data_IF_779003795437
#
_entry.id   IF_779003795437
#
_cell.length_a   1.000
_cell.length_b   1.000
_cell.length_c   1.000
_cell.angle_alpha   90.00
_cell.angle_beta   90.00
_cell.angle_gamma   90.00
#
_symmetry.space_group_name_H-M   'P 1'
#
loop_
_entity.id
_entity.type
_entity.pdbx_description
1 polymer ?
#
# COMPACT_ATOMS: atom_id res chain seq x y z
N UNK A 1 -6.51 4.01 9.46
CA UNK A 1 -5.39 4.23 10.02
C UNK A 1 -4.56 5.03 9.18
N UNK A 2 -4.01 6.04 9.38
CA UNK A 2 -3.14 7.15 8.57
C UNK A 2 -2.21 6.80 7.49
N UNK A 3 -2.18 7.21 6.34
CA UNK A 3 -0.98 6.49 5.60
C UNK A 3 0.03 7.89 5.71
N UNK A 4 -0.04 9.30 6.28
CA UNK A 4 0.67 9.81 6.06
C UNK A 4 0.53 10.90 7.43
N UNK A 5 0.90 11.65 7.44
CA UNK A 5 0.94 12.91 8.52
C UNK A 5 0.27 14.30 7.83
N UNK A 6 -0.83 14.74 8.75
CA UNK A 6 -1.51 15.77 8.32
C UNK A 6 -1.75 16.80 9.77
N UNK A 7 -1.37 18.09 8.67
CA UNK A 7 -1.59 19.39 9.91
C UNK A 7 -3.10 19.85 9.73
N UNK A 8 -3.78 20.09 10.81
CA UNK A 8 -5.12 20.40 10.31
C UNK A 8 -5.13 22.23 9.31
N UNK A 9 -6.01 22.55 9.12
CA UNK A 9 -6.17 23.73 8.53
C UNK A 9 -6.76 24.55 8.23
N UNK A 10 -8.25 23.82 8.91
CA UNK A 10 -9.10 24.66 9.40
C UNK A 10 -9.44 24.03 11.15
N UNK A 11 -10.55 24.73 11.82
CA UNK A 11 -10.79 24.66 13.33
C UNK A 11 -11.40 23.58 13.35
N UNK A 12 -11.63 22.98 12.96
CA UNK A 12 -12.36 21.54 12.64
C UNK A 12 -11.81 20.47 12.25
N UNK A 13 -10.52 20.47 11.88
CA UNK A 13 -9.51 19.49 10.94
C UNK A 13 -9.39 18.50 12.51
N UNK A 14 -9.09 17.80 12.32
CA UNK A 14 -7.57 16.73 13.29
C UNK A 14 -6.42 16.63 12.76
N UNK A 15 -5.67 17.21 13.32
CA UNK A 15 -4.18 16.73 12.74
C UNK A 15 -4.04 15.72 13.56
N UNK A 16 -2.99 15.13 12.69
CA UNK A 16 -2.21 13.33 13.32
C UNK A 16 -1.51 12.59 12.55
N UNK A 17 -0.55 12.06 13.11
CA UNK A 17 0.69 11.63 12.75
C UNK A 17 0.48 10.29 11.22
N UNK A 18 1.16 9.77 10.80
CA UNK A 18 1.59 8.37 10.71
C UNK A 18 1.29 7.62 10.94
N UNK A 19 0.41 6.49 10.91
CA UNK A 19 -0.10 5.22 11.50
C UNK A 19 -1.08 5.22 12.76
N UNK A 20 -1.56 6.25 12.64
CA UNK A 20 -2.74 6.91 13.82
C UNK A 20 -3.93 6.35 13.82
N UNK A 21 -4.53 6.10 14.56
CA UNK A 21 -5.74 5.19 14.59
C UNK A 21 -7.79 5.85 14.65
N UNK A 22 -8.62 5.81 14.08
CA UNK A 22 -9.27 6.57 13.69
C UNK A 22 -10.84 5.62 13.80
N UNK A 23 -11.98 5.81 14.63
CA UNK A 23 -13.34 5.50 14.21
C UNK A 23 -13.50 6.55 13.42
N UNK A 24 -14.51 6.05 12.07
CA UNK A 24 -14.91 6.77 11.21
C UNK A 24 -16.47 7.16 11.70
N UNK A 25 -16.97 8.25 11.93
CA UNK A 25 -18.01 8.53 12.58
C UNK A 25 -19.33 8.92 11.25
N UNK A 26 -18.48 9.47 10.25
CA UNK A 26 -19.22 9.99 9.03
C UNK A 26 -18.65 10.02 8.10
N UNK A 27 -18.89 9.42 7.40
CA UNK A 27 -18.25 9.08 5.53
C UNK A 27 -18.93 9.15 4.33
N UNK A 28 -20.52 9.96 4.73
CA UNK A 28 -21.45 9.97 3.34
C UNK A 28 -21.43 11.11 2.67
N UNK A 29 -20.64 12.44 2.70
CA UNK A 29 -20.20 13.03 2.06
C UNK A 29 -18.77 13.82 2.27
N UNK A 30 -18.73 13.92 0.47
CA UNK A 30 -17.24 14.85 -0.16
C UNK A 30 -15.90 13.78 0.94
N UNK A 31 -14.95 14.63 0.44
CA UNK A 31 -13.70 14.01 0.92
C UNK A 31 -13.13 13.82 1.85
N UNK A 32 -14.10 14.83 2.84
CA UNK A 32 -13.72 14.85 4.57
C UNK A 32 -14.73 13.65 5.22
N UNK A 33 -13.77 13.43 6.05
CA UNK A 33 -14.80 12.34 6.94
C UNK A 33 -14.84 13.17 8.38
N UNK A 34 -16.06 12.67 9.02
CA UNK A 34 -15.74 13.16 10.43
C UNK A 34 -15.19 11.62 11.08
N UNK A 35 -14.13 11.96 12.01
CA UNK A 35 -13.40 11.08 12.54
C UNK A 35 -13.14 11.57 14.23
N UNK A 36 -12.54 10.19 14.55
CA UNK A 36 -12.72 10.23 16.23
C UNK A 36 -11.25 9.53 16.57
N UNK A 37 -10.17 10.21 16.81
CA UNK A 37 -8.97 9.63 17.37
C UNK A 37 -8.63 8.79 18.37
N UNK A 38 -7.90 7.89 17.96
CA UNK A 38 -8.08 6.61 19.42
C UNK A 38 -7.07 6.82 19.91
N UNK A 39 -6.18 7.79 19.69
CA UNK A 39 -4.79 8.20 20.18
C UNK A 39 -4.98 9.07 21.34
N UNK A 40 -5.41 10.67 20.66
CA UNK A 40 -5.92 11.58 21.66
C UNK A 40 -7.31 11.75 22.41
N UNK A 41 -8.00 10.98 21.83
CA UNK A 41 -9.63 10.94 21.96
C UNK A 41 -10.61 12.17 21.45
N UNK A 42 -9.50 12.86 20.16
CA UNK A 42 -10.06 14.13 19.75
C UNK A 42 -11.00 13.83 18.56
N UNK A 43 -11.98 14.53 18.27
CA UNK A 43 -12.88 14.31 16.84
C UNK A 43 -12.90 15.98 15.94
N UNK A 44 -12.70 15.44 14.99
CA UNK A 44 -12.47 16.54 13.90
C UNK A 44 -12.86 15.75 12.59
N UNK A 45 -12.85 16.37 11.40
CA UNK A 45 -12.29 16.05 10.23
C UNK A 45 -10.86 15.86 9.38
N UNK A 46 -11.32 14.92 8.88
CA UNK A 46 -10.05 14.17 8.55
C UNK A 46 -10.24 13.91 6.70
N UNK A 47 -9.11 14.21 5.93
CA UNK A 47 -8.90 13.81 4.63
C UNK A 47 -9.09 12.24 4.19
N UNK A 48 -10.39 11.98 3.30
CA UNK A 48 -10.50 10.28 2.66
C UNK A 48 -9.63 9.51 2.17
N UNK A 49 -8.53 10.34 1.90
CA UNK A 49 -7.24 9.91 0.79
C UNK A 49 -6.04 9.39 1.58
N UNK A 50 -6.18 10.45 2.93
CA UNK A 50 -5.15 9.84 3.85
C UNK A 50 -5.11 9.04 4.85
N UNK A 51 -6.05 7.90 4.77
CA UNK A 51 -6.52 6.95 5.30
C UNK A 51 -6.95 5.65 4.90
N UNK A 52 -6.93 4.57 5.28
CA UNK A 52 -7.42 3.54 4.80
C UNK A 52 -7.78 2.47 5.82
N UNK A 53 -8.41 1.47 5.94
CA UNK A 53 -9.33 0.55 6.81
C UNK A 53 -7.93 -0.27 7.26
N UNK A 54 -7.84 -0.14 8.68
CA UNK A 54 -6.48 -1.55 9.18
C UNK A 54 -6.03 -2.32 8.99
N UNK A 55 -7.04 -3.29 8.53
CA UNK A 55 -6.55 -4.61 7.50
C UNK A 55 -6.41 -4.71 5.66
N UNK A 56 -6.95 -3.69 5.74
CA UNK A 56 -7.00 -3.60 3.96
C UNK A 56 -4.88 -3.24 3.44
N UNK A 57 -5.06 -4.03 2.19
CA UNK A 57 -4.10 -3.65 1.36
C UNK A 57 -3.26 -2.48 1.65
N UNK A 58 -3.91 -1.72 1.32
CA UNK A 58 -3.71 -0.23 1.28
C UNK A 58 -2.90 0.47 2.69
N UNK A 59 -3.24 -0.19 3.86
CA UNK A 59 -2.78 0.23 4.66
C UNK A 59 -0.73 0.03 5.04
N UNK A 60 -0.75 -1.37 4.27
CA UNK A 60 0.39 -2.12 3.86
C UNK A 60 1.59 -1.05 3.59
N UNK A 61 2.71 -1.07 4.43
CA UNK A 61 3.56 0.07 3.90
C UNK A 61 4.61 -0.87 2.12
N UNK A 62 4.69 -1.75 1.83
CA UNK A 62 5.14 -2.28 0.46
C UNK A 62 3.92 -1.91 -0.43
N UNK A 63 2.64 -1.69 -0.22
CA UNK A 63 1.40 -1.82 -1.50
C UNK A 63 1.58 -0.03 -1.54
N UNK A 64 2.14 0.17 -2.85
CA UNK A 64 2.08 2.01 -3.71
C UNK A 64 0.87 1.76 -4.65
N UNK A 65 -0.39 1.23 -5.09
CA UNK A 65 -1.23 1.76 -5.36
C UNK A 65 -0.94 1.39 -6.61
N UNK A 66 -1.28 2.99 -7.40
CA UNK A 66 -0.94 2.68 -9.18
C UNK A 66 0.47 3.12 -9.48
N UNK A 67 1.38 3.36 -8.71
CA UNK A 67 3.13 3.39 -9.10
C UNK A 67 2.98 2.58 -10.43
N UNK A 68 3.56 3.27 -11.61
CA UNK A 68 3.72 2.91 -12.51
C UNK A 68 5.08 1.90 -12.64
N UNK A 69 5.34 0.93 -13.35
CA UNK A 69 6.69 0.14 -13.69
C UNK A 69 8.21 1.15 -13.52
N UNK A 70 8.35 2.30 -14.43
CA UNK A 70 8.93 2.90 -14.35
C UNK A 70 9.70 3.72 -12.54
N UNK A 71 8.50 4.00 -12.35
CA UNK A 71 8.86 5.10 -11.11
C UNK A 71 8.88 4.05 -9.91
N UNK A 72 8.37 2.80 -10.04
CA UNK A 72 8.73 1.53 -9.22
C UNK A 72 10.19 1.21 -9.26
N UNK A 73 10.88 1.10 -9.90
CA UNK A 73 11.99 1.09 -10.62
C UNK A 73 13.11 2.12 -9.96
N UNK A 74 12.72 3.14 -10.58
CA UNK A 74 13.28 4.31 -9.99
C UNK A 74 13.20 4.19 -8.51
N UNK A 75 12.16 3.91 -8.01
CA UNK A 75 12.27 4.08 -6.38
C UNK A 75 13.41 2.88 -5.46
N UNK A 76 13.00 1.32 -6.36
CA UNK A 76 13.83 0.21 -5.53
C UNK A 76 15.19 0.53 -5.95
N UNK A 77 15.52 1.29 -6.87
CA UNK A 77 16.80 1.66 -7.29
C UNK A 77 17.85 2.35 -6.58
N UNK A 78 17.34 3.55 -5.63
CA UNK A 78 17.04 4.54 -4.87
C UNK A 78 18.58 4.05 -3.89
N UNK A 79 19.19 4.76 -3.83
CA UNK A 79 20.55 4.46 -2.50
C UNK A 79 19.69 4.24 -1.37
N UNK A 80 20.60 3.29 -0.84
CA UNK A 80 20.09 3.09 0.44
C UNK A 80 18.71 1.76 0.51
N UNK A 81 18.28 1.24 -0.41
CA UNK A 81 18.05 0.00 -0.39
C UNK A 81 18.75 -1.29 -1.11
N UNK A 82 18.46 -2.04 -0.45
CA UNK A 82 19.08 -3.62 -0.09
C UNK A 82 18.39 -4.20 -1.56
N UNK A 83 19.31 -5.40 -1.84
CA UNK A 83 18.53 -6.33 -2.58
C UNK A 83 17.57 -7.32 -1.72
N UNK A 84 16.71 -7.26 -2.29
CA UNK A 84 15.46 -8.15 -2.09
C UNK A 84 14.21 -6.85 -1.27
N UNK A 85 14.41 -5.70 -1.86
CA UNK A 85 13.90 -4.47 -1.33
C UNK A 85 12.99 -4.67 -2.31
N UNK A 86 11.14 -4.35 -2.00
CA UNK A 86 10.37 -5.13 -2.78
C UNK A 86 9.09 -4.02 -2.27
N UNK A 87 8.25 -4.00 -3.77
CA UNK A 87 6.62 -3.07 -3.70
C UNK A 87 5.79 -4.13 -4.05
N UNK A 88 4.72 -3.86 -3.99
CA UNK A 88 3.69 -4.34 -4.66
C UNK A 88 3.04 -2.54 -4.93
N UNK A 89 2.29 -2.96 -6.83
CA UNK A 89 1.39 -1.99 -7.20
C UNK A 89 0.47 -2.80 -7.92
N UNK A 90 -0.53 -1.91 -8.79
CA UNK A 90 -1.39 -2.31 -9.68
C UNK A 90 -0.95 -2.88 -10.67
N UNK A 91 -1.42 -4.42 -11.71
CA UNK A 91 -0.86 -4.56 -12.90
C UNK A 91 -1.32 -3.13 -13.85
N UNK A 92 -0.49 -2.51 -14.26
CA UNK A 92 -0.78 -1.62 -16.08
C UNK A 92 -1.46 -2.39 -17.02
N UNK A 93 -0.93 -3.97 -16.94
CA UNK A 93 -1.40 -4.44 -18.16
C UNK A 93 -3.10 -4.99 -17.97
N UNK A 94 -3.53 -5.66 -16.57
CA UNK A 94 -4.69 -6.36 -16.19
C UNK A 94 -5.23 -5.72 -15.30
N UNK A 95 -6.27 -5.15 -15.44
CA UNK A 95 -7.37 -5.03 -14.43
C UNK A 95 -7.17 -5.98 -13.33
N UNK A 96 -7.06 -5.15 -12.49
CA UNK A 96 -7.67 -5.98 -10.88
C UNK A 96 -6.05 -7.18 -10.68
N UNK A 97 -5.21 -7.44 -11.39
CA UNK A 97 -4.39 -8.21 -10.95
C UNK A 97 -2.96 -7.00 -10.54
N UNK A 98 -2.09 -7.46 -9.95
CA UNK A 98 -0.91 -7.16 -8.63
C UNK A 98 0.37 -7.19 -9.70
N UNK A 99 1.35 -6.25 -9.71
CA UNK A 99 2.66 -6.57 -9.91
C UNK A 99 3.80 -6.67 -8.31
N UNK A 100 4.58 -7.53 -8.28
CA UNK A 100 5.68 -7.49 -7.24
C UNK A 100 6.81 -7.30 -8.06
N UNK A 101 7.46 -6.04 -7.48
CA UNK A 101 8.64 -5.54 -8.25
C UNK A 101 10.11 -5.35 -7.28
N UNK A 102 10.91 -5.91 -7.55
CA UNK A 102 11.99 -6.65 -6.19
C UNK A 102 13.18 -6.21 -6.79
N UNK A 103 13.88 -5.62 -6.06
CA UNK A 103 15.23 -5.15 -6.54
C UNK A 103 16.24 -6.12 -6.48
N UNK A 104 17.33 -6.81 -7.37
CA UNK A 104 17.78 -8.22 -7.69
C UNK A 104 19.09 -7.53 -8.02
N UNK A 105 19.90 -8.36 -8.16
CA UNK A 105 21.38 -8.19 -8.39
C UNK A 105 21.95 -9.65 -9.21
N UNK A 106 22.70 -9.52 -10.29
CA UNK A 106 23.15 -10.41 -10.78
C UNK A 106 24.35 -9.78 -11.76
N UNK A 107 25.88 -10.71 -12.17
CA UNK A 107 26.75 -10.87 -12.90
C UNK A 107 26.89 -10.14 -14.44
N UNK A 108 25.33 -10.41 -15.03
CA UNK A 108 25.34 -9.86 -16.44
C UNK A 108 24.98 -8.41 -16.40
N UNK A 109 23.84 -8.45 -15.30
CA UNK A 109 22.69 -7.09 -15.62
C UNK A 109 23.41 -6.19 -14.55
N UNK A 110 24.40 -6.26 -13.53
CA UNK A 110 24.58 -5.86 -11.99
C UNK A 110 22.60 -5.31 -11.57
N UNK A 111 22.94 -4.17 -10.64
CA UNK A 111 21.53 -4.10 -9.94
C UNK A 111 20.22 -3.87 -11.03
N UNK A 112 19.37 -4.26 -10.82
CA UNK A 112 18.18 -4.47 -11.75
C UNK A 112 16.81 -4.68 -11.16
N UNK A 113 15.80 -4.41 -11.29
CA UNK A 113 14.55 -4.85 -10.64
C UNK A 113 13.63 -6.21 -11.70
N UNK A 114 13.40 -7.02 -10.92
CA UNK A 114 12.38 -8.02 -11.49
C UNK A 114 10.84 -7.70 -11.11
N UNK A 115 10.01 -7.67 -12.19
CA UNK A 115 8.49 -7.92 -12.23
C UNK A 115 7.77 -9.32 -12.44
N UNK A 116 7.12 -9.49 -11.15
CA UNK A 116 6.48 -11.19 -11.21
C UNK A 116 4.96 -10.26 -11.22
N UNK A 117 3.86 -10.96 -11.86
CA UNK A 117 2.66 -10.15 -12.43
C UNK A 117 1.94 -11.67 -11.05
N UNK A 118 0.77 -10.95 -9.87
CA UNK A 118 0.24 -11.65 -9.17
C UNK A 118 -1.14 -11.63 -9.41
N UNK A 119 -1.64 -12.69 -10.27
CA UNK A 119 -3.04 -13.06 -10.51
C UNK A 119 -3.98 -13.21 -9.64
N UNK A 120 -5.13 -13.09 -9.70
CA UNK A 120 -6.23 -13.26 -8.44
C UNK A 120 -7.21 -14.11 -9.70
N UNK A 121 -7.94 -15.01 -8.77
CA UNK A 121 -8.64 -16.08 -9.23
C UNK A 121 -9.99 -15.47 -8.74
N UNK A 122 -11.00 -16.26 -9.50
CA UNK A 122 -12.27 -16.10 -10.03
C UNK A 122 -12.81 -16.36 -8.40
N UNK A 123 -12.55 -17.56 -7.83
CA UNK A 123 -12.41 -17.72 -6.54
C UNK A 123 -12.06 -16.85 -5.54
N UNK A 124 -11.62 -15.61 -5.78
CA UNK A 124 -10.70 -14.76 -4.55
C UNK A 124 -9.03 -14.95 -4.56
N UNK A 125 -8.93 -15.78 -4.47
CA UNK A 125 -7.27 -16.14 -3.89
C UNK A 125 -6.32 -15.46 -5.32
N UNK A 126 -4.68 -15.45 -4.59
CA UNK A 126 -3.78 -14.41 -5.46
C UNK A 126 -2.96 -15.21 -5.40
N UNK A 127 -1.98 -15.38 -6.50
CA UNK A 127 -0.99 -16.49 -6.92
C UNK A 127 0.39 -15.60 -7.48
N UNK A 128 1.27 -16.14 -7.63
CA UNK A 128 2.69 -15.65 -9.04
C UNK A 128 2.73 -17.12 -10.16
N UNK A 129 2.63 -18.33 -8.96
CA UNK A 129 2.83 -19.38 -9.72
C UNK A 129 1.90 -20.33 -9.43
N UNK A 130 1.30 -20.85 -9.86
CA UNK A 130 -0.23 -22.44 -9.76
C UNK A 130 -0.01 -22.80 -8.51
N UNK A 131 1.41 -22.90 -8.30
CA UNK A 131 2.03 -24.27 -7.36
C UNK A 131 1.47 -23.33 -5.72
N UNK A 132 1.26 -22.59 -5.55
CA UNK A 132 1.14 -21.72 -4.14
C UNK A 132 0.02 -20.37 -4.53
N UNK A 133 -0.81 -20.80 -3.54
CA UNK A 133 -2.41 -19.73 -3.59
C UNK A 133 -2.53 -19.20 -2.37
N UNK A 134 -2.79 -18.10 -2.27
CA UNK A 134 -3.13 -17.08 -0.99
C UNK A 134 -4.40 -16.34 -0.67
N UNK A 135 -5.18 -16.08 0.20
CA UNK A 135 -6.25 -15.73 0.14
C UNK A 135 -5.96 -13.86 0.15
N UNK A 136 -5.11 -13.95 0.58
CA UNK A 136 -4.61 -12.52 0.57
C UNK A 136 -3.03 -12.12 0.42
N UNK A 137 -2.99 -10.88 -0.11
CA UNK A 137 -2.15 -10.41 -0.48
C UNK A 137 -0.80 -10.68 0.51
N UNK A 138 -1.17 -10.00 1.43
CA UNK A 138 -0.44 -10.05 3.01
C UNK A 138 0.09 -11.46 3.50
N UNK A 139 -0.90 -12.72 3.08
CA UNK A 139 -0.32 -13.92 3.09
C UNK A 139 0.86 -14.18 2.08
N UNK A 140 0.88 -13.89 0.78
CA UNK A 140 1.54 -13.91 -0.46
C UNK A 140 3.00 -13.45 -0.06
N UNK A 141 3.10 -12.17 0.63
CA UNK A 141 4.37 -11.60 1.08
C UNK A 141 4.55 -12.34 2.26
N UNK A 142 4.10 -12.44 3.48
CA UNK A 142 4.76 -13.12 4.58
C UNK A 142 5.06 -14.26 3.46
N UNK A 143 4.88 -15.67 2.84
CA UNK A 143 5.71 -16.71 2.42
C UNK A 143 6.91 -16.60 1.56
N UNK A 144 6.99 -15.37 1.03
CA UNK A 144 8.38 -14.79 0.07
C UNK A 144 9.27 -14.12 0.83
N UNK A 145 8.67 -13.97 2.23
CA UNK A 145 9.35 -13.15 2.82
C UNK A 145 10.67 -13.80 3.43
#
# INVERSE_FOLDING_TARGET
VALYHYEARAEDDLSFSKGERFQIINNTEGDWWEAHSLTTGERGYIPSNYVAPVDSVQAEEWYFGKLGRKDAERQLLSTGNQRGSYLIRESETTKGAFSLSIRDWDDVKGEHVKHYKIRKLDSGGYYITTRSQFQTLQQLVQHYS
#
